data_IF_907353709354
#
_entry.id   IF_907353709354
#
_cell.length_a   1.000
_cell.length_b   1.000
_cell.length_c   1.000
_cell.angle_alpha   90.00
_cell.angle_beta   90.00
_cell.angle_gamma   90.00
#
_symmetry.space_group_name_H-M   'P 1'
#
loop_
_entity.id
_entity.type
_entity.pdbx_description
1 polymer ?
#
# COMPACT_ATOMS: atom_id res chain seq x y z
N UNK A 1 7.55 -17.37 -1.76
CA UNK A 1 7.69 -16.17 -1.82
C UNK A 1 8.98 -15.38 -0.38
N UNK A 2 9.20 -14.36 -0.66
CA UNK A 2 10.10 -14.27 0.41
C UNK A 2 9.83 -14.48 1.75
N UNK A 3 8.65 -13.84 2.00
CA UNK A 3 7.69 -13.85 3.16
C UNK A 3 7.08 -14.91 3.95
N UNK A 4 7.53 -16.00 2.78
CA UNK A 4 6.88 -17.40 2.83
C UNK A 4 8.22 -18.29 2.94
N UNK A 5 9.40 -17.69 2.79
CA UNK A 5 10.99 -18.51 2.85
C UNK A 5 11.25 -18.15 4.18
N UNK A 6 10.96 -16.87 4.92
CA UNK A 6 11.34 -16.27 6.00
C UNK A 6 10.45 -17.37 7.08
N UNK A 7 9.23 -17.30 6.89
CA UNK A 7 8.17 -17.99 7.78
C UNK A 7 8.87 -19.63 8.28
N UNK A 8 8.49 -20.09 6.41
CA UNK A 8 9.13 -21.51 6.75
C UNK A 8 10.33 -21.75 7.20
N UNK A 9 11.86 -20.82 7.25
CA UNK A 9 12.66 -21.07 7.90
C UNK A 9 12.78 -20.63 9.21
N UNK A 10 11.59 -19.99 9.96
CA UNK A 10 11.88 -19.82 11.09
C UNK A 10 12.55 -18.28 11.65
N UNK A 11 12.48 -17.62 10.21
CA UNK A 11 13.30 -16.28 10.67
C UNK A 11 12.12 -15.27 11.60
N UNK A 12 11.50 -15.70 11.19
CA UNK A 12 9.65 -14.71 11.56
C UNK A 12 8.82 -15.73 11.53
N UNK A 13 7.62 -15.21 12.10
CA UNK A 13 6.38 -15.83 11.70
C UNK A 13 5.69 -14.76 10.84
N UNK A 14 4.14 -14.81 10.26
CA UNK A 14 3.40 -14.29 10.35
C UNK A 14 2.85 -12.96 11.13
N UNK A 15 2.82 -13.50 12.50
CA UNK A 15 2.48 -12.10 13.53
C UNK A 15 3.37 -11.36 13.41
N UNK A 16 4.39 -11.49 13.36
CA UNK A 16 5.70 -10.76 13.65
C UNK A 16 6.39 -10.12 12.45
N UNK A 17 5.57 -10.63 11.30
CA UNK A 17 6.14 -9.79 10.03
C UNK A 17 5.36 -8.52 9.44
N UNK A 18 6.15 -7.83 8.96
CA UNK A 18 5.81 -6.51 8.72
C UNK A 18 6.31 -6.51 7.45
N UNK A 19 5.17 -5.99 6.31
CA UNK A 19 5.26 -5.44 4.95
C UNK A 19 5.75 -3.88 4.36
N UNK A 20 7.01 -3.39 4.07
CA UNK A 20 6.68 -1.88 3.58
C UNK A 20 7.37 -1.84 2.68
N UNK A 21 6.74 -0.30 1.76
CA UNK A 21 6.97 -0.08 0.50
C UNK A 21 6.53 1.14 0.12
N UNK A 22 7.41 1.96 -0.65
CA UNK A 22 7.02 3.20 -0.98
C UNK A 22 6.76 3.24 -2.75
N UNK A 23 6.47 3.95 -3.10
CA UNK A 23 5.60 4.23 -4.71
C UNK A 23 6.08 3.19 -5.46
N UNK A 24 6.29 2.86 -6.27
CA UNK A 24 6.63 1.15 -6.85
C UNK A 24 6.63 0.38 -5.64
N UNK A 25 6.97 0.38 -4.53
CA UNK A 25 6.97 -0.83 -3.93
C UNK A 25 6.00 -0.34 -2.76
N UNK A 26 4.88 0.46 -2.84
CA UNK A 26 3.53 1.12 -2.27
C UNK A 26 2.29 -0.12 -2.88
N UNK A 27 2.54 -0.03 -4.37
CA UNK A 27 1.97 -1.03 -5.24
C UNK A 27 2.08 -2.36 -4.84
N UNK A 28 3.73 -2.93 -4.77
CA UNK A 28 4.10 -4.01 -4.25
C UNK A 28 3.29 -4.54 -3.11
N UNK A 29 3.35 -3.61 -1.78
CA UNK A 29 2.72 -4.05 -0.60
C UNK A 29 1.26 -3.89 -0.88
N UNK A 30 0.48 -2.83 -1.32
CA UNK A 30 -1.15 -3.21 -1.89
C UNK A 30 -1.39 -4.48 -2.38
N UNK A 31 -0.80 -4.79 -3.69
CA UNK A 31 -0.70 -6.39 -4.02
C UNK A 31 -0.55 -7.46 -3.23
N UNK A 32 0.44 -7.60 -2.63
CA UNK A 32 0.86 -8.62 -1.71
C UNK A 32 -0.25 -8.61 -0.67
N UNK A 33 -0.41 -7.64 0.54
CA UNK A 33 -1.92 -7.74 1.36
C UNK A 33 -2.67 -7.96 0.90
N UNK A 34 -3.12 -7.48 -0.54
CA UNK A 34 -4.52 -8.10 -0.89
C UNK A 34 -4.83 -9.49 -1.07
N UNK A 35 -4.24 -9.96 -1.78
CA UNK A 35 -3.51 -11.40 -2.07
C UNK A 35 -3.56 -12.11 -1.48
N UNK A 36 -2.40 -11.89 -0.31
CA UNK A 36 -2.13 -13.07 0.61
C UNK A 36 -1.87 -12.18 2.30
N UNK A 37 -3.48 -11.88 2.73
CA UNK A 37 -3.12 -10.93 4.10
C UNK A 37 -2.43 -11.61 5.22
N UNK A 38 -2.88 -12.86 5.18
CA UNK A 38 -2.22 -13.62 6.36
C UNK A 38 -0.91 -13.92 6.69
N UNK A 39 -0.05 -13.52 5.20
CA UNK A 39 1.17 -13.73 5.34
C UNK A 39 1.97 -12.69 5.95
N UNK A 40 1.17 -11.61 7.04
CA UNK A 40 1.67 -10.36 7.69
C UNK A 40 0.97 -10.06 8.64
N UNK A 41 1.21 -9.15 9.74
CA UNK A 41 1.02 -8.24 10.70
C UNK A 41 0.69 -7.35 10.65
N UNK A 42 1.30 -6.21 9.81
CA UNK A 42 1.35 -5.16 9.43
C UNK A 42 1.87 -4.98 7.73
N UNK A 43 1.33 -4.14 7.29
CA UNK A 43 1.02 -3.49 6.08
C UNK A 43 1.34 -2.46 6.21
N UNK A 44 2.76 -1.43 5.06
CA UNK A 44 3.05 -0.28 5.17
C UNK A 44 2.78 0.18 3.91
N UNK A 45 2.07 0.53 3.06
CA UNK A 45 1.89 1.14 1.70
C UNK A 45 2.02 2.33 1.40
N UNK A 46 3.18 3.08 1.67
CA UNK A 46 3.51 4.79 1.16
C UNK A 46 3.36 5.03 -0.31
N UNK A 47 2.65 5.97 -0.47
CA UNK A 47 2.62 6.92 -1.71
C UNK A 47 2.47 6.07 -2.90
N UNK A 48 1.78 4.69 -2.73
CA UNK A 48 1.51 3.71 -4.00
C UNK A 48 0.89 3.71 -4.75
N UNK A 49 0.94 3.67 -6.23
CA UNK A 49 0.45 2.70 -7.07
C UNK A 49 -1.05 2.14 -6.98
N UNK A 50 -2.06 2.96 -5.99
CA UNK A 50 -3.06 1.40 -5.51
C UNK A 50 -4.35 1.43 -6.54
N UNK A 51 -4.28 2.31 -7.78
CA UNK A 51 -5.17 1.74 -8.89
C UNK A 51 -5.13 1.60 -10.13
N UNK A 52 -4.30 0.25 -10.34
CA UNK A 52 -3.68 -0.25 -11.58
C UNK A 52 -4.61 0.40 -13.35
N UNK A 53 -6.10 0.07 -12.72
CA UNK A 53 -6.41 0.30 -13.48
C UNK A 53 -6.83 2.08 -14.42
N UNK A 54 -6.67 2.76 -13.33
CA UNK A 54 -6.38 4.30 -13.97
C UNK A 54 -5.01 5.24 -13.86
N UNK A 55 -4.19 4.76 -13.08
CA UNK A 55 -3.09 5.26 -12.92
C UNK A 55 -2.32 6.05 -14.48
N UNK A 56 -2.33 5.86 -15.27
CA UNK A 56 -2.35 6.39 -16.59
C UNK A 56 -2.73 7.99 -16.82
N UNK A 57 -3.77 7.58 -16.42
CA UNK A 57 -5.28 9.08 -16.21
C UNK A 57 -4.17 9.79 -15.38
N UNK A 58 -3.49 9.73 -14.27
CA UNK A 58 -2.92 10.83 -13.46
C UNK A 58 -1.89 11.48 -13.95
N UNK A 59 -1.58 12.78 -13.42
CA UNK A 59 -0.25 13.24 -13.37
C UNK A 59 0.78 12.72 -14.36
N UNK A 60 1.89 12.39 -13.23
CA UNK A 60 3.42 11.28 -14.28
C UNK A 60 2.78 10.09 -14.29
N UNK A 61 1.54 9.57 -14.01
CA UNK A 61 0.68 7.86 -14.28
C UNK A 61 1.16 7.36 -15.91
N UNK A 62 0.86 8.62 -16.82
CA UNK A 62 0.86 8.12 -18.05
C UNK A 62 2.29 7.88 -18.34
N UNK A 63 3.82 8.12 -18.23
CA UNK A 63 4.78 7.76 -18.35
C UNK A 63 5.42 6.40 -17.91
N UNK A 64 4.22 5.55 -16.88
CA UNK A 64 5.05 4.52 -16.35
C UNK A 64 3.90 3.23 -17.86
N UNK A 65 3.41 3.92 -18.69
CA UNK A 65 1.92 3.01 -19.31
C UNK A 65 3.24 2.04 -19.66
N UNK A 66 4.33 2.84 -20.10
CA UNK A 66 5.78 1.31 -21.08
C UNK A 66 6.19 0.00 -19.83
N UNK A 67 6.17 0.08 -18.48
CA UNK A 67 6.12 -0.59 -17.77
C UNK A 67 5.06 -1.48 -17.29
N UNK A 68 4.18 -0.98 -17.22
CA UNK A 68 2.70 -2.08 -16.61
C UNK A 68 1.63 -2.05 -18.00
N UNK A 69 1.56 -1.10 -19.08
CA UNK A 69 0.13 -1.33 -19.95
C UNK A 69 -0.62 -0.69 -19.17
N UNK A 70 -1.66 -0.35 -19.93
CA UNK A 70 -2.61 0.36 -19.54
C UNK A 70 -4.36 -0.44 -20.13
N UNK A 71 -4.99 -0.38 -18.67
CA UNK A 71 -6.33 -0.97 -18.70
C UNK A 71 -7.19 -1.15 -20.08
N UNK A 72 -7.06 0.45 -21.04
CA UNK A 72 -7.43 0.78 -22.56
C UNK A 72 -7.06 -0.26 -23.49
N UNK A 73 -5.62 -0.70 -23.44
CA UNK A 73 -4.92 -1.68 -24.65
C UNK A 73 -5.93 -2.71 -25.16
N UNK A 74 -6.21 -3.27 -24.18
CA UNK A 74 -7.02 -4.96 -24.54
C UNK A 74 -7.67 -5.04 -23.18
N UNK A 75 -8.49 -6.43 -23.52
CA UNK A 75 -9.33 -7.00 -22.51
C UNK A 75 -8.60 -7.69 -21.89
N UNK A 76 -7.30 -8.83 -22.11
CA UNK A 76 -5.99 -9.46 -21.70
C UNK A 76 -5.14 -8.01 -20.76
N UNK A 77 -5.02 -7.19 -20.94
CA UNK A 77 -3.96 -6.06 -20.64
C UNK A 77 -5.40 -5.80 -19.27
N UNK A 78 -6.72 -5.37 -19.11
CA UNK A 78 -7.16 -4.97 -18.57
C UNK A 78 -7.72 -6.01 -17.34
N UNK A 79 -7.69 -7.30 -17.70
CA UNK A 79 -7.93 -8.31 -16.59
C UNK A 79 -6.67 -8.49 -16.43
N UNK A 80 -5.08 -8.58 -16.68
CA UNK A 80 -3.90 -8.97 -16.00
C UNK A 80 -4.18 -7.17 -14.81
N UNK A 81 -3.87 -6.14 -15.28
CA UNK A 81 -3.78 -5.39 -14.04
C UNK A 81 -4.89 -5.46 -12.92
N UNK A 82 -6.03 -5.38 -13.49
CA UNK A 82 -7.07 -5.79 -12.46
C UNK A 82 -7.03 -7.23 -11.39
N UNK A 83 -5.93 -7.94 -12.04
CA UNK A 83 -5.92 -9.54 -11.27
C UNK A 83 -4.83 -8.54 -9.88
N UNK A 84 -4.24 -7.64 -10.09
CA UNK A 84 -3.18 -6.96 -8.92
C UNK A 84 -3.35 -5.87 -8.43
N UNK A 85 -4.18 -5.18 -9.01
CA UNK A 85 -4.81 -3.63 -8.51
C UNK A 85 -5.05 -3.87 -7.24
N UNK A 86 -4.73 -3.23 -6.40
CA UNK A 86 -5.09 -2.89 -5.27
C UNK A 86 -6.13 -2.72 -4.52
N UNK A 87 -6.95 -1.43 -4.99
CA UNK A 87 -7.98 -0.84 -4.62
C UNK A 87 -9.18 -2.12 -5.19
N UNK A 88 -9.06 -2.55 -6.69
CA UNK A 88 -10.00 -3.90 -6.65
C UNK A 88 -10.18 -5.02 -6.38
N UNK A 89 -8.82 -5.16 -5.40
CA UNK A 89 -8.89 -6.90 -4.88
C UNK A 89 -8.93 -6.75 -3.31
N UNK A 90 -10.01 -6.02 -3.15
CA UNK A 90 -9.61 -5.57 -1.00
C UNK A 90 -11.33 -6.00 -1.07
N UNK A 91 -11.40 -7.32 -0.67
CA UNK A 91 -12.69 -8.45 -0.40
C UNK A 91 -13.25 -8.24 0.57
N UNK A 92 -14.81 -8.17 0.04
CA UNK A 92 -15.39 -8.48 1.73
C UNK A 92 -15.20 -9.70 2.55
N UNK A 93 -15.33 -9.58 4.13
CA UNK A 93 -15.41 -10.52 4.84
C UNK A 93 -14.11 -11.43 5.27
N UNK A 94 -12.60 -10.27 4.39
CA UNK A 94 -11.69 -10.91 4.86
C UNK A 94 -10.81 -9.71 6.06
N UNK A 95 -10.30 -10.76 7.22
CA UNK A 95 -9.32 -9.57 8.00
C UNK A 95 -8.23 -9.57 7.45
N UNK A 96 -7.88 -8.44 7.13
CA UNK A 96 -6.31 -7.90 6.72
C UNK A 96 -5.68 -7.23 7.77
N UNK A 97 -3.91 -7.37 7.48
CA UNK A 97 -3.38 -7.04 8.41
C UNK A 97 -3.31 -5.64 9.25
N UNK A 98 -2.58 -4.97 9.94
CA UNK A 98 -2.98 -4.15 10.54
C UNK A 98 -1.95 -3.12 9.55
N UNK A 99 -2.81 -2.24 9.11
CA UNK A 99 -2.50 -1.25 7.96
C UNK A 99 -2.14 0.31 8.17
N UNK A 100 -1.44 0.65 8.05
CA UNK A 100 -1.23 2.48 7.81
C UNK A 100 -0.71 2.69 6.14
N UNK A 101 -1.85 3.56 5.70
CA UNK A 101 -1.38 4.33 4.47
C UNK A 101 -0.97 5.35 4.74
N UNK A 102 0.38 5.94 3.89
CA UNK A 102 1.22 6.70 3.89
C UNK A 102 1.14 7.14 2.55
N UNK A 103 0.45 9.17 2.52
CA UNK A 103 0.96 9.36 1.58
C UNK A 103 0.98 11.10 1.68
N UNK A 104 1.16 11.63 0.77
CA UNK A 104 1.76 13.70 1.07
C UNK A 104 0.29 14.43 0.50
N UNK A 105 -0.45 15.36 0.66
CA UNK A 105 -1.44 15.91 0.07
C UNK A 105 -1.32 16.74 -1.29
N UNK A 106 0.08 16.72 -1.51
CA UNK A 106 0.68 17.65 -2.49
C UNK A 106 1.22 16.75 -4.00
N UNK A 107 1.07 15.33 -3.50
CA UNK A 107 2.13 14.26 -4.31
C UNK A 107 1.35 14.35 -5.71
N UNK A 108 2.64 15.04 -6.71
CA UNK A 108 2.11 15.14 -8.31
C UNK A 108 2.32 14.32 -8.92
N UNK A 109 3.46 13.31 -8.35
CA UNK A 109 3.65 11.86 -9.16
C UNK A 109 2.95 10.74 -8.86
N UNK A 110 2.32 10.50 -7.95
CA UNK A 110 1.37 9.27 -7.57
C UNK A 110 0.52 10.22 -6.18
N UNK A 111 -0.69 10.59 -7.51
CA UNK A 111 -1.39 11.82 -6.94
C UNK A 111 -2.32 11.12 -5.67
N UNK A 112 -2.21 11.18 -4.47
CA UNK A 112 -3.34 11.08 -3.08
C UNK A 112 -5.04 10.24 -3.39
N UNK A 113 -4.76 10.05 -4.62
CA UNK A 113 -6.65 9.32 -4.71
C UNK A 113 -6.11 7.93 -4.90
N UNK A 114 -4.90 7.48 -5.15
CA UNK A 114 -5.01 6.24 -5.23
C UNK A 114 -4.54 6.03 -3.76
N UNK A 115 -4.37 6.70 -2.41
CA UNK A 115 -3.94 5.99 -1.40
C UNK A 115 -5.18 6.20 -0.62
N UNK A 116 -5.76 7.45 -1.20
CA UNK A 116 -7.74 7.81 -0.29
C UNK A 116 -8.67 6.36 -0.67
N UNK A 117 -8.69 6.19 -1.41
CA UNK A 117 -9.75 5.51 -2.61
C UNK A 117 -9.03 4.04 -1.77
N UNK A 118 -7.98 3.45 -1.55
CA UNK A 118 -7.20 2.36 -1.09
C UNK A 118 -7.81 2.00 0.23
N UNK A 119 -7.34 3.42 1.06
CA UNK A 119 -7.66 3.53 2.25
C UNK A 119 -9.26 3.45 3.02
N UNK A 120 -9.78 4.20 2.41
CA UNK A 120 -11.33 4.01 2.33
C UNK A 120 -12.16 2.92 2.01
N UNK A 121 -11.75 2.51 0.94
CA UNK A 121 -11.89 0.80 0.71
C UNK A 121 -11.67 -0.31 1.65
N UNK A 122 -10.73 -0.46 1.90
CA UNK A 122 -10.17 -0.95 2.86
C UNK A 122 -10.62 -0.95 4.28
N UNK A 123 -11.12 0.26 4.25
CA UNK A 123 -12.00 0.63 5.95
C UNK A 123 -13.33 0.52 5.89
N UNK A 124 -13.73 0.05 4.75
CA UNK A 124 -15.55 -0.29 4.52
C UNK A 124 -15.50 -2.08 4.31
N UNK A 125 -14.48 -2.90 3.99
CA UNK A 125 -14.74 -4.03 3.93
C UNK A 125 -13.69 -4.97 4.99
N UNK A 126 -12.85 -4.36 5.57
CA UNK A 126 -12.16 -5.12 7.23
C UNK A 126 -13.21 -5.39 7.98
N UNK A 127 -13.06 -6.65 7.93
CA UNK A 127 -13.53 -7.39 9.63
C UNK A 127 -13.06 -8.01 10.61
N UNK A 128 -11.94 -7.85 10.50
CA UNK A 128 -11.06 -7.63 12.19
C UNK A 128 -11.08 -6.90 12.68
N UNK A 129 -10.61 -6.64 13.93
CA UNK A 129 -9.75 -5.89 15.02
C UNK A 129 -8.82 -5.38 14.27
N UNK A 130 -8.07 -5.70 13.13
CA UNK A 130 -6.67 -4.78 12.75
C UNK A 130 -6.96 -3.48 12.36
N UNK A 131 -6.33 -2.47 12.97
CA UNK A 131 -6.48 -1.20 12.44
C UNK A 131 -6.62 -0.89 11.05
N UNK A 132 -7.08 -0.27 10.06
CA UNK A 132 -6.77 0.56 9.23
C UNK A 132 -6.87 2.05 9.12
N UNK A 133 -5.19 2.55 9.37
CA UNK A 133 -5.27 4.06 8.87
C UNK A 133 -4.83 4.38 7.72
N UNK A 134 -4.81 6.18 8.04
CA UNK A 134 -3.82 6.32 6.66
C UNK A 134 -3.27 7.81 7.37
N UNK A 135 -2.02 8.47 6.89
CA UNK A 135 -1.29 9.09 7.89
C UNK A 135 -1.05 10.24 6.76
N UNK A 136 -1.61 11.22 6.90
CA UNK A 136 -1.43 12.37 5.40
C UNK A 136 -0.54 13.31 5.95
N UNK A 137 1.22 13.43 5.02
CA UNK A 137 1.51 14.63 5.32
C UNK A 137 1.03 15.79 4.32
N UNK A 138 0.69 16.93 5.31
CA UNK A 138 0.19 18.02 4.87
C UNK A 138 1.34 19.11 4.18
N UNK A 139 1.07 19.73 3.13
CA UNK A 139 2.00 20.12 2.26
C UNK A 139 3.18 19.99 2.11
N UNK A 140 2.89 18.52 1.52
CA UNK A 140 4.49 17.32 1.10
C UNK A 140 4.01 16.50 -0.37
N UNK A 141 4.96 16.88 -0.84
CA UNK A 141 4.94 15.86 -2.12
C UNK A 141 5.23 14.40 -2.26
N UNK A 142 5.88 13.73 -2.82
CA UNK A 142 6.12 12.22 -2.84
C UNK A 142 7.55 12.12 -2.11
N UNK A 143 8.15 13.04 -1.50
CA UNK A 143 9.07 12.87 -0.44
C UNK A 143 10.40 13.26 -0.63
N UNK A 144 10.34 14.45 -2.16
CA UNK A 144 11.88 15.03 -2.06
C UNK A 144 11.71 15.91 -1.53
N UNK A 145 12.84 16.36 -0.95
CA UNK A 145 12.86 17.83 -0.13
C UNK A 145 12.12 18.06 1.22
N UNK A 146 11.12 17.00 1.39
CA UNK A 146 10.68 17.01 2.59
C UNK A 146 11.77 17.19 3.91
N UNK A 147 11.26 18.36 4.59
CA UNK A 147 11.93 18.73 5.82
C UNK A 147 12.20 17.39 6.85
N UNK A 148 13.28 17.66 7.60
CA UNK A 148 14.09 16.43 8.49
C UNK A 148 13.08 16.88 9.51
N UNK A 149 12.60 17.01 10.25
CA UNK A 149 11.44 16.98 11.37
C UNK A 149 10.02 16.56 11.01
N UNK A 150 9.87 16.37 9.65
CA UNK A 150 8.67 15.67 9.08
C UNK A 150 8.91 14.27 8.62
N UNK A 151 10.17 14.34 8.28
CA UNK A 151 10.58 12.76 8.51
C UNK A 151 11.36 11.80 9.56
N UNK A 152 11.42 12.34 10.67
CA UNK A 152 11.55 11.75 11.65
C UNK A 152 9.91 11.44 12.83
N UNK A 153 8.90 12.68 12.35
CA UNK A 153 8.02 12.40 12.58
C UNK A 153 6.95 11.43 12.13
N UNK A 154 7.30 10.97 10.49
CA UNK A 154 6.84 10.13 9.63
C UNK A 154 7.20 8.80 10.31
N UNK A 155 8.67 8.60 10.64
CA UNK A 155 9.16 7.06 10.92
C UNK A 155 8.82 6.71 12.67
N UNK A 156 8.29 7.84 13.50
CA UNK A 156 8.15 7.49 15.00
C UNK A 156 6.38 7.50 14.90
N UNK A 157 5.75 7.65 13.75
CA UNK A 157 4.32 7.00 13.40
C UNK A 157 4.79 5.81 13.28
N UNK A 158 5.45 5.58 12.09
CA UNK A 158 5.52 4.22 11.44
C UNK A 158 5.79 3.18 12.36
N UNK A 159 7.29 3.25 13.22
CA UNK A 159 7.78 2.47 14.25
C UNK A 159 6.61 2.32 15.37
N UNK A 160 6.07 3.19 15.69
CA UNK A 160 5.39 3.40 16.94
C UNK A 160 3.78 2.26 16.07
N UNK A 161 3.54 2.48 15.22
CA UNK A 161 2.11 1.60 14.69
C UNK A 161 2.67 0.42 14.37
N UNK A 162 3.81 0.11 13.83
CA UNK A 162 4.78 -1.20 13.84
C UNK A 162 4.34 -2.05 15.20
N UNK A 163 5.53 -1.43 16.11
CA UNK A 163 5.60 -2.08 17.41
C UNK A 163 4.09 -2.21 18.01
N UNK A 164 3.39 -1.13 17.76
CA UNK A 164 2.16 -1.73 19.21
C UNK A 164 1.18 -2.85 18.43
N UNK A 165 1.61 -2.55 16.91
CA UNK A 165 0.31 -3.70 16.18
C UNK A 165 1.27 -5.32 16.22
N UNK A 166 2.66 -5.48 16.06
CA UNK A 166 3.72 -6.80 16.38
C UNK A 166 3.44 -7.22 18.07
N UNK A 167 3.71 -6.67 19.27
CA UNK A 167 3.60 -6.77 20.57
C UNK A 167 2.70 -6.69 21.16
N UNK A 168 1.48 -7.47 20.52
CA UNK A 168 -0.14 -7.39 20.82
C UNK A 168 0.15 -8.71 21.07
#
# INVERSE_FOLDING_TARGET
SAAEFLIKNKYTSSTHLAISGRSNGGLLVGACMTQRPELFQVALPAVGVLDMLRYHTFTSGAGWAYDYGTSEQSKEMFEYLHGYSPVHNVKEGVEYPATLVLTGDHDDRVVPAHSFKFAAHLQSKQTGENPTLIRIETNAGHGSGTPISKKIEEAADVMGFVLYNILR
#
